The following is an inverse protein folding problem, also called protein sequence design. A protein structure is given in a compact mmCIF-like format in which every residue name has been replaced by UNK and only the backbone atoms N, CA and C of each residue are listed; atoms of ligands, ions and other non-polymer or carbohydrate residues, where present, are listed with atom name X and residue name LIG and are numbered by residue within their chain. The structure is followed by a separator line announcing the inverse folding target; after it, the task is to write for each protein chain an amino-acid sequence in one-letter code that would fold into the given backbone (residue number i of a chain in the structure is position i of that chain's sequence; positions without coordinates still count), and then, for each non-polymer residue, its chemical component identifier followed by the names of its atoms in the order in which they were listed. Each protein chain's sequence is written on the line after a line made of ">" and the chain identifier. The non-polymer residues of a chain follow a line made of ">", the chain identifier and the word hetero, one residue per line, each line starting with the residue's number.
data_IF_559234607174
#
_entry.id   IF_559234607174
#
_cell.length_a   1.000
_cell.length_b   1.000
_cell.length_c   1.000
_cell.angle_alpha   90.00
_cell.angle_beta   90.00
_cell.angle_gamma   90.00
#
_symmetry.space_group_name_H-M   'P 1'
#
loop_
_entity.id
_entity.type
_entity.pdbx_description
1 polymer ?
#
# COMPACT_ATOMS: atom_id res chain seq x y z
N UNK A 1 15.46 -13.89 -63.12
CA UNK A 1 16.82 -12.62 -63.07
C UNK A 1 16.96 -12.72 -61.23
N UNK A 2 17.95 -12.83 -60.71
CA UNK A 2 17.57 -12.15 -59.38
C UNK A 2 18.25 -11.02 -59.37
N UNK A 3 17.38 -10.27 -58.34
CA UNK A 3 17.92 -8.67 -58.33
C UNK A 3 18.46 -8.67 -57.10
N UNK A 4 19.69 -8.54 -57.33
CA UNK A 4 20.28 -8.48 -55.53
C UNK A 4 20.64 -7.05 -55.69
N UNK A 5 19.96 -6.26 -55.22
CA UNK A 5 20.05 -5.26 -54.74
C UNK A 5 20.62 -4.68 -53.58
N UNK A 6 21.97 -4.56 -53.80
CA UNK A 6 22.48 -4.75 -52.20
C UNK A 6 22.39 -3.50 -51.29
N UNK A 7 22.21 -3.01 -49.70
CA UNK A 7 22.35 -1.87 -49.01
C UNK A 7 23.05 -0.71 -49.51
N UNK A 8 22.67 0.23 -49.76
CA UNK A 8 23.45 1.38 -49.60
C UNK A 8 24.61 1.57 -48.99
N UNK A 9 25.23 2.25 -49.10
CA UNK A 9 25.40 3.19 -47.59
C UNK A 9 24.86 4.30 -47.17
N UNK A 10 23.87 4.90 -47.50
CA UNK A 10 23.06 5.67 -47.31
C UNK A 10 21.98 5.04 -46.09
N UNK A 11 21.09 3.78 -47.06
CA UNK A 11 20.40 3.07 -46.34
C UNK A 11 21.13 2.69 -45.10
N UNK A 12 22.25 2.18 -44.91
CA UNK A 12 22.63 1.60 -43.75
C UNK A 12 23.20 2.04 -42.51
N UNK A 13 22.99 3.71 -43.06
CA UNK A 13 23.33 5.23 -41.94
C UNK A 13 21.88 5.79 -41.53
N UNK A 14 21.03 5.85 -42.39
CA UNK A 14 19.71 5.65 -41.66
C UNK A 14 19.41 5.11 -40.82
N UNK A 15 19.31 3.32 -41.19
CA UNK A 15 19.05 2.03 -40.13
C UNK A 15 20.16 2.54 -38.88
N UNK A 16 21.21 2.97 -39.05
CA UNK A 16 21.56 3.09 -37.60
C UNK A 16 21.43 4.38 -36.69
N UNK A 17 21.19 5.18 -37.27
CA UNK A 17 20.58 7.05 -36.74
C UNK A 17 18.83 6.32 -36.45
N UNK A 18 17.79 5.50 -37.06
CA UNK A 18 17.01 4.95 -36.39
C UNK A 18 16.85 4.25 -35.29
N UNK A 19 17.44 2.95 -35.52
CA UNK A 19 18.07 2.24 -34.24
C UNK A 19 18.37 3.00 -33.28
N UNK A 20 19.70 4.03 -33.09
CA UNK A 20 19.41 4.71 -32.08
C UNK A 20 18.63 5.53 -31.75
N UNK A 21 17.78 6.07 -32.61
CA UNK A 21 16.91 6.93 -31.59
C UNK A 21 15.81 6.23 -31.13
N UNK A 22 15.36 5.03 -31.17
CA UNK A 22 14.53 3.42 -31.34
C UNK A 22 14.88 3.07 -29.72
N UNK A 23 16.59 3.26 -29.49
CA UNK A 23 16.96 2.98 -28.10
C UNK A 23 16.83 4.00 -27.09
N UNK A 24 17.00 4.96 -27.72
CA UNK A 24 17.10 6.00 -26.70
C UNK A 24 15.44 6.48 -26.15
N UNK A 25 14.52 6.38 -27.22
CA UNK A 25 12.84 6.30 -26.68
C UNK A 25 13.05 5.10 -25.57
N UNK A 26 13.41 4.40 -24.96
CA UNK A 26 12.96 3.23 -24.48
C UNK A 26 13.98 3.25 -23.07
N UNK A 27 14.48 4.07 -23.36
CA UNK A 27 15.12 4.18 -21.41
C UNK A 27 13.97 4.90 -20.52
N UNK A 28 13.41 5.64 -20.82
CA UNK A 28 12.44 6.19 -19.94
C UNK A 28 11.17 5.15 -19.27
N UNK A 29 11.65 3.91 -20.04
CA UNK A 29 10.67 2.63 -19.54
C UNK A 29 11.41 2.21 -17.84
N UNK A 30 12.50 2.21 -17.24
CA UNK A 30 13.27 1.57 -16.56
C UNK A 30 13.24 2.37 -15.31
N UNK A 31 12.91 3.51 -15.56
CA UNK A 31 12.57 4.66 -14.60
C UNK A 31 11.20 4.41 -14.17
N UNK A 32 10.37 4.02 -14.53
CA UNK A 32 8.80 4.22 -14.56
C UNK A 32 8.57 3.06 -14.29
N UNK A 33 9.22 2.03 -14.41
CA UNK A 33 9.21 -0.11 -14.40
C UNK A 33 9.54 0.44 -12.78
N UNK A 34 10.94 1.12 -12.22
CA UNK A 34 10.87 0.91 -10.89
C UNK A 34 10.10 1.35 -9.73
N UNK A 35 9.73 2.91 -10.19
CA UNK A 35 9.02 3.17 -9.35
C UNK A 35 7.51 2.76 -9.39
N UNK A 36 6.77 2.47 -9.99
CA UNK A 36 5.46 1.48 -10.07
C UNK A 36 5.65 0.48 -9.33
N UNK A 37 6.68 -0.29 -9.30
CA UNK A 37 7.24 -1.68 -8.47
C UNK A 37 7.24 -1.64 -7.29
N UNK A 38 7.80 -0.30 -6.65
CA UNK A 38 8.18 0.34 -5.40
C UNK A 38 7.25 1.22 -4.96
N UNK A 39 5.83 1.70 -5.58
CA UNK A 39 4.64 2.40 -5.00
C UNK A 39 3.75 0.52 -4.91
N UNK A 40 3.88 -0.58 -5.87
CA UNK A 40 2.58 -1.55 -5.71
C UNK A 40 3.66 -2.22 -4.23
N UNK A 41 4.59 -2.27 -4.08
CA UNK A 41 5.18 -3.29 -3.09
C UNK A 41 4.46 -2.70 -1.64
N UNK A 42 4.98 -1.00 -1.44
CA UNK A 42 4.40 -0.18 -0.14
C UNK A 42 2.82 -0.73 -0.50
N UNK A 43 2.16 -0.24 -1.26
CA UNK A 43 0.36 -0.16 -1.68
C UNK A 43 -0.20 -1.57 -0.91
N UNK A 44 0.97 -3.07 -1.48
CA UNK A 44 0.50 -4.29 -1.13
C UNK A 44 0.30 -4.27 0.29
N UNK A 45 1.96 -3.76 0.49
CA UNK A 45 2.30 -4.23 2.40
C UNK A 45 1.46 -3.31 3.10
N UNK A 46 0.67 -2.01 2.84
CA UNK A 46 0.06 -1.42 3.63
C UNK A 46 -1.26 -1.95 3.54
N UNK A 47 -2.15 -2.57 2.51
CA UNK A 47 -3.16 -3.16 3.04
C UNK A 47 -2.91 -4.37 3.39
N UNK A 48 -2.38 -5.10 3.56
CA UNK A 48 -2.24 -6.67 4.32
C UNK A 48 -2.21 -5.46 5.64
N UNK A 49 -0.91 -5.05 6.09
CA UNK A 49 -1.01 -4.13 7.28
C UNK A 49 -2.54 -3.57 8.17
N UNK A 50 -3.26 -3.56 6.82
CA UNK A 50 -4.73 -2.48 7.35
C UNK A 50 -5.47 -3.80 7.31
N UNK A 51 -5.86 -4.79 7.02
CA UNK A 51 -6.31 -6.12 6.89
C UNK A 51 -6.63 -6.96 8.34
N UNK A 52 -4.75 -7.08 8.42
CA UNK A 52 -4.58 -7.54 9.96
C UNK A 52 -4.96 -6.96 11.49
N UNK A 53 -4.87 -5.73 10.84
CA UNK A 53 -4.98 -4.96 11.88
C UNK A 53 -6.88 -4.70 12.32
N UNK A 54 -7.48 -5.07 11.18
CA UNK A 54 -8.86 -4.51 11.31
C UNK A 54 -9.40 -6.25 12.20
N UNK A 55 -8.91 -7.18 11.13
CA UNK A 55 -8.64 -8.71 12.14
C UNK A 55 -8.83 -8.59 13.44
N UNK A 56 -7.36 -8.11 13.99
CA UNK A 56 -7.48 -8.32 14.94
C UNK A 56 -7.95 -7.08 15.91
N UNK A 57 -8.84 -6.26 15.74
CA UNK A 57 -9.53 -5.26 16.65
C UNK A 57 -10.97 -6.21 16.66
N UNK A 58 -11.51 -6.52 15.32
CA UNK A 58 -12.48 -7.43 15.29
C UNK A 58 -12.69 -9.23 16.34
N UNK A 59 -11.38 -9.38 16.35
CA UNK A 59 -11.25 -10.33 17.47
C UNK A 59 -11.63 -10.00 18.56
N UNK A 60 -10.96 -8.59 19.22
CA UNK A 60 -11.14 -8.08 20.16
C UNK A 60 -12.22 -8.10 20.50
N UNK A 61 -12.94 -7.04 20.00
CA UNK A 61 -14.46 -6.82 20.20
C UNK A 61 -15.14 -7.90 20.18
N UNK A 62 -14.96 -8.95 19.49
CA UNK A 62 -15.99 -10.37 19.96
C UNK A 62 -16.02 -11.11 21.07
N UNK A 63 -14.03 -10.95 21.60
CA UNK A 63 -14.26 -11.45 22.80
C UNK A 63 -14.05 -10.44 24.08
N UNK A 64 -15.22 -10.91 24.80
CA UNK A 64 -15.94 -10.80 26.16
C UNK A 64 -14.58 -10.29 26.93
N UNK A 65 -13.76 -10.81 26.99
CA UNK A 65 -12.91 -11.12 27.94
C UNK A 65 -11.76 -9.75 28.12
N UNK A 66 -11.92 -9.35 26.89
CA UNK A 66 -10.93 -7.88 26.29
C UNK A 66 -11.95 -6.08 26.07
N UNK A 67 -11.25 -6.10 27.46
CA UNK A 67 -12.25 -4.59 27.19
C UNK A 67 -11.95 -3.64 26.08
N UNK A 68 -13.13 -3.15 25.65
CA UNK A 68 -12.99 -2.35 24.40
C UNK A 68 -12.58 -0.66 24.56
N UNK A 69 -11.41 0.14 24.06
CA UNK A 69 -10.87 1.32 24.46
C UNK A 69 -11.21 2.17 23.29
N UNK A 70 -12.46 2.93 23.74
CA UNK A 70 -12.91 4.13 22.41
C UNK A 70 -12.01 4.65 22.56
N UNK A 71 -11.94 5.45 21.00
CA UNK A 71 -10.34 5.97 20.63
C UNK A 71 -11.75 7.07 19.57
N UNK A 72 -12.37 8.03 19.78
CA UNK A 72 -13.28 8.62 18.91
C UNK A 72 -12.42 10.22 18.30
N UNK A 73 -11.32 10.48 19.09
CA UNK A 73 -11.04 11.75 18.78
C UNK A 73 -8.92 11.09 18.61
N UNK A 74 -8.53 10.72 19.58
CA UNK A 74 -6.95 10.16 19.61
C UNK A 74 -6.84 8.61 19.09
N UNK A 75 -6.65 8.72 17.80
CA UNK A 75 -6.29 6.88 17.11
C UNK A 75 -5.23 6.37 17.91
N UNK A 76 -5.22 5.29 17.85
CA UNK A 76 -4.06 4.65 18.28
C UNK A 76 -2.76 4.30 17.39
N UNK A 77 -2.34 4.88 17.34
CA UNK A 77 -0.78 5.20 16.17
C UNK A 77 0.41 3.94 16.88
N UNK A 78 0.30 3.16 15.60
CA UNK A 78 1.43 2.09 15.46
C UNK A 78 2.13 2.14 14.07
N UNK A 79 3.73 1.80 14.83
CA UNK A 79 4.38 2.38 13.66
C UNK A 79 5.30 0.61 13.57
N UNK A 80 5.06 0.11 11.79
CA UNK A 80 5.50 -1.26 11.50
C UNK A 80 7.01 -0.52 10.47
N UNK A 81 8.00 -1.64 10.73
CA UNK A 81 8.76 -1.17 9.75
C UNK A 81 8.42 -1.98 8.47
N UNK A 82 9.52 -2.04 7.41
CA UNK A 82 8.94 -2.72 6.26
C UNK A 82 9.03 -4.14 6.26
N UNK A 83 9.76 -5.06 7.30
CA UNK A 83 9.93 -6.26 7.75
C UNK A 83 8.49 -6.48 8.80
N UNK A 84 7.55 -5.65 8.91
CA UNK A 84 6.43 -6.00 9.88
C UNK A 84 6.94 -5.47 11.48
N UNK A 85 8.14 -5.68 11.81
CA UNK A 85 8.53 -5.68 13.17
C UNK A 85 7.93 -4.08 13.52
N UNK A 86 7.40 -4.27 14.92
CA UNK A 86 6.98 -2.75 16.06
C UNK A 86 7.73 -1.66 16.57
N UNK A 87 9.16 -2.30 15.63
CA UNK A 87 10.10 -1.19 16.31
C UNK A 87 10.50 -0.13 15.31
N UNK A 88 10.43 1.28 15.30
CA UNK A 88 10.86 2.06 14.60
C UNK A 88 12.62 2.31 14.44
N UNK A 89 13.01 1.49 13.28
CA UNK A 89 14.58 2.66 12.77
C UNK A 89 14.26 3.96 12.18
N UNK A 90 15.22 4.56 12.68
CA UNK A 90 14.97 5.64 12.23
C UNK A 90 15.63 6.21 10.85
N UNK A 91 15.81 4.82 10.07
CA UNK A 91 16.64 5.29 8.58
C UNK A 91 15.98 4.28 7.81
N UNK A 92 14.91 3.95 8.77
CA UNK A 92 14.11 2.78 7.70
C UNK A 92 12.55 3.30 7.00
N UNK A 93 12.02 2.49 5.80
CA UNK A 93 11.17 3.07 5.36
C UNK A 93 9.89 2.29 6.92
N UNK A 94 9.00 3.48 7.13
CA UNK A 94 8.02 2.83 8.40
C UNK A 94 6.45 3.01 7.65
N UNK A 95 5.38 2.34 8.12
CA UNK A 95 4.03 2.59 7.98
C UNK A 95 3.67 2.90 8.88
N UNK A 96 2.98 4.10 9.08
CA UNK A 96 2.26 4.78 10.25
C UNK A 96 0.12 4.42 10.43
N UNK A 97 0.20 3.47 10.78
CA UNK A 97 -1.16 2.64 11.31
C UNK A 97 -1.97 3.54 12.69
N UNK A 98 -3.24 4.58 12.10
CA UNK A 98 -3.85 4.88 12.87
C UNK A 98 -5.64 4.36 12.60
N UNK A 99 -5.47 3.77 14.12
CA UNK A 99 -6.91 3.22 14.18
C UNK A 99 -7.98 3.60 15.11
N UNK A 100 -8.91 3.79 14.78
CA UNK A 100 -10.36 4.75 15.42
C UNK A 100 -11.28 3.66 15.66
N UNK A 101 -11.72 3.76 17.36
CA UNK A 101 -12.84 3.03 17.66
C UNK A 101 -13.94 3.41 17.81
N UNK A 102 -15.09 3.58 17.39
CA UNK A 102 -16.30 4.20 17.61
C UNK A 102 -17.30 3.21 18.15
N UNK A 103 -18.49 3.89 18.88
CA UNK A 103 -19.47 2.85 19.21
C UNK A 103 -20.31 3.12 17.89
N UNK A 104 -21.29 2.03 17.41
CA UNK A 104 -22.21 1.86 16.11
C UNK A 104 -23.21 2.96 16.76
N UNK A 105 -23.47 3.76 16.00
CA UNK A 105 -25.13 5.04 16.31
C UNK A 105 -26.11 3.53 16.65
N UNK A 106 -26.88 3.46 17.77
CA UNK A 106 -27.84 2.98 18.02
C UNK A 106 -27.85 1.82 18.65
N UNK A 107 -26.44 1.21 18.66
CA UNK A 107 -26.17 0.00 18.90
C UNK A 107 -24.99 -0.34 20.19
N UNK A 108 -25.29 -0.60 21.19
CA UNK A 108 -24.74 -1.07 22.86
C UNK A 108 -23.59 -1.86 22.70
N UNK A 109 -23.70 -2.99 21.19
CA UNK A 109 -23.02 -4.29 21.33
C UNK A 109 -22.07 -3.75 20.08
N UNK A 110 -21.49 -3.26 19.70
CA UNK A 110 -21.36 -2.28 18.35
C UNK A 110 -20.19 -1.83 18.08
N UNK A 111 -19.29 -2.07 17.41
CA UNK A 111 -18.07 -0.84 17.51
C UNK A 111 -17.86 -0.82 16.15
N UNK A 112 -17.34 0.03 15.76
CA UNK A 112 -17.13 0.39 13.78
C UNK A 112 -15.65 1.23 14.56
N UNK A 113 -14.61 0.10 13.75
CA UNK A 113 -13.10 0.59 13.75
C UNK A 113 -12.96 0.93 12.23
N UNK A 114 -12.43 1.97 12.11
CA UNK A 114 -11.51 2.27 10.86
C UNK A 114 -10.32 2.59 11.43
N UNK A 115 -9.28 1.84 10.23
CA UNK A 115 -7.95 1.63 10.35
C UNK A 115 -7.53 2.60 9.14
N UNK A 116 -6.60 3.60 9.41
CA UNK A 116 -5.65 4.35 7.94
C UNK A 116 -4.33 3.84 8.19
N UNK A 117 -3.84 3.62 6.77
CA UNK A 117 -2.23 3.40 6.97
C UNK A 117 -1.45 4.32 5.80
N UNK A 118 -0.53 4.45 6.32
CA UNK A 118 0.27 6.01 5.69
C UNK A 118 1.81 5.63 5.91
N UNK A 119 2.34 6.48 4.52
CA UNK A 119 3.94 5.79 4.34
C UNK A 119 4.46 6.90 3.79
N UNK A 120 5.83 7.22 4.29
CA UNK A 120 6.13 8.04 2.86
C UNK A 120 6.40 8.13 1.87
N UNK A 121 6.17 9.29 1.07
CA UNK A 121 6.03 8.71 -0.35
C UNK A 121 4.38 8.53 -1.17
N UNK A 122 3.58 7.53 -0.07
CA UNK A 122 2.49 7.22 -0.57
C UNK A 122 1.51 8.67 -0.47
N UNK A 123 0.20 8.32 -0.88
CA UNK A 123 -0.75 9.26 -1.01
C UNK A 123 -0.94 10.02 0.02
N UNK A 124 -1.29 11.00 0.31
CA UNK A 124 -1.98 11.58 1.79
C UNK A 124 -2.60 11.20 2.50
N UNK A 125 -3.58 10.58 1.71
CA UNK A 125 -4.72 9.76 2.70
C UNK A 125 -4.63 8.44 3.15
N UNK A 126 -3.00 7.52 2.41
CA UNK A 126 -2.88 6.39 2.64
C UNK A 126 -3.61 5.74 2.33
N UNK A 127 -3.84 4.00 2.58
CA UNK A 127 -4.92 3.13 2.31
C UNK A 127 -5.61 3.34 3.82
N UNK A 128 -7.18 3.20 3.39
CA UNK A 128 -7.96 3.15 4.71
C UNK A 128 -9.67 2.39 4.40
N UNK A 129 -9.26 1.61 5.24
CA UNK A 129 -10.83 0.65 5.39
C UNK A 129 -11.52 0.58 7.05
N UNK A 130 -12.95 0.33 6.99
CA UNK A 130 -13.74 0.15 7.91
C UNK A 130 -14.16 -1.11 8.08
N UNK A 131 -14.61 -1.76 9.29
CA UNK A 131 -15.15 -2.45 9.65
C UNK A 131 -16.02 -2.77 11.01
N UNK A 132 -17.48 -2.80 10.67
CA UNK A 132 -18.52 -2.93 12.21
C UNK A 132 -18.14 -4.77 13.01
N UNK A 133 -17.63 -4.45 14.12
CA UNK A 133 -17.47 -5.65 14.59
C UNK A 133 -18.59 -5.78 15.58
N UNK A 134 -19.11 -6.84 15.76
CA UNK A 134 -20.30 -6.94 17.13
C UNK A 134 -20.01 -7.96 17.85
N UNK A 135 -20.49 -7.50 19.45
CA UNK A 135 -20.33 -9.17 20.19
C UNK A 135 -21.73 -9.42 20.82
N UNK A 136 -21.60 -10.56 20.44
CA UNK A 136 -23.17 -11.41 20.72
C UNK A 136 -23.51 -11.90 21.26
N UNK A 137 -22.59 -12.10 22.71
CA UNK A 137 -22.73 -12.71 24.20
C UNK A 137 -22.46 -11.40 25.13
N UNK A 138 -22.95 -11.46 26.28
CA UNK A 138 -22.91 -10.39 27.31
C UNK A 138 -23.87 -10.57 28.58
N UNK A 139 -23.04 -12.30 29.05
CA UNK A 139 -23.41 -12.27 29.90
C UNK A 139 -22.31 -12.52 31.00
#
# INVERSE_FOLDING_TARGET
>A
MNNDKGITVIESLIAVVLTAIAIISLMPMQSISLNVGARADYMGRAAYIMQSELEAREYAIMNQNISITLTPTDPFVTKYTVNGALTVSTTDAFFTVRTFVNTAAGATNAWIVHVQVTWPGGPASGVRSSIIATRHYNF
#
